data_IF_617772120236
#
_entry.id   IF_617772120236
#
_cell.length_a   1.000
_cell.length_b   1.000
_cell.length_c   1.000
_cell.angle_alpha   90.00
_cell.angle_beta   90.00
_cell.angle_gamma   90.00
#
_symmetry.space_group_name_H-M   'P 1'
#
loop_
_entity.id
_entity.type
_entity.pdbx_description
1 polymer ?
#
# COMPACT_ATOMS: atom_id res chain seq x y z
N UNK A 1 -3.78 7.34 32.24
CA UNK A 1 -3.73 7.94 30.78
C UNK A 1 -3.66 6.74 30.03
N UNK A 2 -4.98 6.00 29.47
CA UNK A 2 -4.52 5.49 27.88
C UNK A 2 -4.34 6.30 26.95
N UNK A 3 -2.70 5.97 26.09
CA UNK A 3 -2.84 6.70 24.88
C UNK A 3 -3.30 6.24 23.90
N UNK A 4 -4.04 7.58 23.42
CA UNK A 4 -5.13 7.45 22.09
C UNK A 4 -4.01 7.05 20.80
N UNK A 5 -4.65 6.42 20.29
CA UNK A 5 -3.99 5.37 19.13
C UNK A 5 -4.05 6.35 18.11
N UNK A 6 -3.36 6.28 17.20
CA UNK A 6 -3.26 7.07 15.63
C UNK A 6 -4.72 6.71 15.50
N UNK A 7 -4.86 7.96 14.17
CA UNK A 7 -5.48 7.65 13.50
C UNK A 7 -5.07 7.15 12.68
N UNK A 8 -6.14 6.38 11.63
CA UNK A 8 -5.68 6.03 10.19
C UNK A 8 -5.17 6.84 9.14
N UNK A 9 -5.29 8.57 9.16
CA UNK A 9 -5.18 9.65 8.45
C UNK A 9 -3.17 9.41 8.94
N UNK A 10 -3.23 9.76 10.40
CA UNK A 10 -1.95 9.79 10.98
C UNK A 10 -0.91 8.47 10.79
N UNK A 11 -1.88 7.22 10.36
CA UNK A 11 -0.92 6.19 9.74
C UNK A 11 -0.92 5.92 8.69
N UNK A 12 -1.57 6.44 8.07
CA UNK A 12 -0.97 7.24 6.18
C UNK A 12 0.25 7.63 6.53
N UNK A 13 -0.11 8.44 7.09
CA UNK A 13 1.54 9.78 6.78
C UNK A 13 2.48 8.44 7.52
N UNK A 14 2.53 8.46 8.27
CA UNK A 14 3.73 7.19 8.93
C UNK A 14 4.30 6.25 7.98
N UNK A 15 3.40 5.65 6.94
CA UNK A 15 3.16 4.43 6.23
C UNK A 15 4.52 5.27 5.55
N UNK A 16 3.97 6.04 4.30
CA UNK A 16 3.99 6.82 3.64
C UNK A 16 5.94 7.35 4.05
N UNK A 17 5.81 7.83 4.86
CA UNK A 17 7.17 8.36 5.71
C UNK A 17 8.11 7.20 5.54
N UNK A 18 7.94 5.80 5.92
CA UNK A 18 8.54 4.74 6.70
C UNK A 18 8.81 4.47 4.80
N UNK A 19 8.04 4.27 3.46
CA UNK A 19 8.02 3.88 2.52
C UNK A 19 8.95 5.00 1.72
N UNK A 20 9.11 6.10 1.97
CA UNK A 20 10.17 6.85 1.11
C UNK A 20 11.53 6.74 2.32
N UNK A 21 11.51 6.51 3.40
CA UNK A 21 13.33 6.55 3.72
C UNK A 21 13.22 5.05 3.62
N UNK A 22 13.04 3.90 3.20
CA UNK A 22 13.12 2.47 2.60
C UNK A 22 13.79 2.57 1.13
N UNK A 23 12.46 3.28 0.34
CA UNK A 23 13.21 3.81 -1.44
C UNK A 23 14.31 4.45 -1.02
N UNK A 24 15.03 5.44 -0.39
CA UNK A 24 16.09 6.38 -0.06
C UNK A 24 17.05 5.20 0.11
N UNK A 25 16.48 4.09 1.25
CA UNK A 25 18.20 3.16 1.28
C UNK A 25 18.11 2.37 0.19
N UNK A 26 17.15 1.96 -0.53
CA UNK A 26 17.27 1.23 -1.93
C UNK A 26 18.24 1.77 -2.74
N UNK A 27 17.97 2.88 -3.19
CA UNK A 27 18.66 3.71 -3.80
C UNK A 27 19.84 3.62 -3.54
N UNK A 28 20.45 4.60 -2.58
CA UNK A 28 21.81 4.03 -1.92
C UNK A 28 22.47 2.34 -1.92
N UNK A 29 21.79 1.50 -1.45
CA UNK A 29 22.12 -0.25 -1.71
C UNK A 29 22.30 -0.62 -3.13
N UNK A 30 21.55 0.17 -4.41
CA UNK A 30 21.97 -0.26 -5.66
C UNK A 30 23.00 0.61 -5.94
N UNK A 31 23.38 1.71 -5.77
CA UNK A 31 24.65 2.09 -6.17
C UNK A 31 25.94 1.82 -5.63
N UNK A 32 25.82 0.82 -4.12
CA UNK A 32 26.82 0.02 -3.77
C UNK A 32 27.35 -1.06 -4.60
N UNK A 33 26.27 -1.53 -4.87
CA UNK A 33 25.60 -3.06 -5.38
C UNK A 33 26.76 -3.29 -6.99
N UNK A 34 26.44 -1.42 -7.45
CA UNK A 34 26.84 -1.76 -9.28
C UNK A 34 28.40 -1.70 -8.78
N UNK A 35 28.75 -0.38 -7.62
CA UNK A 35 30.22 -0.40 -7.29
C UNK A 35 31.21 -1.49 -7.23
N UNK A 36 30.76 -2.30 -6.83
CA UNK A 36 31.36 -3.82 -5.93
C UNK A 36 31.35 -4.74 -7.64
N UNK A 37 30.40 -4.50 -8.29
CA UNK A 37 30.06 -5.35 -9.38
C UNK A 37 31.06 -4.77 -10.50
N UNK A 38 31.75 -3.78 -10.18
CA UNK A 38 32.44 -2.86 -11.69
C UNK A 38 34.05 -3.19 -11.06
N UNK A 39 34.18 -3.02 -9.42
CA UNK A 39 35.36 -3.85 -8.46
C UNK A 39 35.53 -5.06 -8.82
N UNK A 40 34.88 -6.01 -9.30
CA UNK A 40 34.66 -7.67 -9.26
C UNK A 40 34.93 -7.67 -10.54
N UNK A 41 34.97 -7.14 -11.97
CA UNK A 41 34.89 -7.07 -13.24
C UNK A 41 36.20 -6.68 -13.53
N UNK A 42 36.78 -5.87 -13.08
CA UNK A 42 37.81 -5.26 -13.18
C UNK A 42 38.93 -5.47 -12.47
N UNK A 43 39.04 -6.07 -11.34
CA UNK A 43 40.50 -6.31 -10.78
C UNK A 43 40.22 -8.02 -10.57
N UNK A 44 39.56 -8.92 -11.60
CA UNK A 44 39.46 -10.75 -10.75
C UNK A 44 40.55 -11.24 -11.28
N UNK A 45 41.56 -10.41 -12.31
CA UNK A 45 42.78 -10.49 -12.65
C UNK A 45 43.99 -10.51 -11.90
N UNK A 46 43.58 -9.12 -11.37
CA UNK A 46 45.18 -8.40 -10.80
C UNK A 46 44.95 -9.30 -9.03
N UNK A 47 43.49 -8.81 -8.51
CA UNK A 47 43.76 -9.36 -6.81
C UNK A 47 42.66 -10.41 -6.87
N UNK A 48 42.74 -11.45 -6.95
CA UNK A 48 41.24 -12.30 -7.20
C UNK A 48 40.93 -12.67 -5.34
N UNK A 49 42.08 -12.59 -4.66
CA UNK A 49 41.40 -12.41 -3.26
C UNK A 49 40.26 -11.47 -2.81
N UNK A 50 40.43 -10.32 -3.09
CA UNK A 50 40.12 -9.17 -3.00
C UNK A 50 38.23 -8.87 -4.03
N UNK A 51 38.79 -9.79 -4.88
CA UNK A 51 37.47 -9.86 -5.84
C UNK A 51 36.23 -10.78 -5.12
N UNK A 52 36.96 -11.79 -4.71
CA UNK A 52 36.44 -12.71 -4.17
C UNK A 52 35.51 -12.41 -2.84
N UNK A 53 36.39 -11.64 -1.92
CA UNK A 53 35.53 -10.87 -1.33
C UNK A 53 34.47 -9.77 -0.98
N UNK A 54 34.30 -9.31 -2.23
CA UNK A 54 33.52 -8.28 -2.57
C UNK A 54 32.51 -9.08 -3.59
N UNK A 55 32.66 -9.99 -4.05
CA UNK A 55 31.61 -11.15 -4.62
C UNK A 55 30.68 -11.50 -3.30
N UNK A 56 31.05 -11.28 -2.06
CA UNK A 56 30.24 -12.32 -1.24
C UNK A 56 29.91 -11.18 -0.78
N UNK A 57 30.55 -10.03 -0.23
CA UNK A 57 29.62 -8.79 0.27
C UNK A 57 28.69 -8.45 -0.70
N UNK A 58 28.70 -8.41 -2.15
CA UNK A 58 27.17 -8.61 -3.19
C UNK A 58 26.40 -9.26 -2.87
N UNK A 59 26.59 -10.42 -2.95
CA UNK A 59 25.50 -11.61 -2.22
C UNK A 59 24.78 -11.21 -1.30
N UNK A 60 25.37 -10.76 -0.05
CA UNK A 60 24.87 -10.19 1.01
C UNK A 60 23.88 -9.45 0.52
N UNK A 61 24.37 -8.13 -0.08
CA UNK A 61 23.73 -7.20 -0.37
C UNK A 61 22.48 -7.11 -1.63
N UNK A 62 22.70 -8.22 -2.07
CA UNK A 62 21.80 -8.42 -3.08
C UNK A 62 20.18 -9.41 -2.07
N UNK A 63 20.97 -10.05 -0.90
CA UNK A 63 19.81 -10.92 -0.32
C UNK A 63 19.20 -9.39 0.47
N UNK A 64 19.90 -7.95 0.97
CA UNK A 64 18.74 -7.09 1.82
C UNK A 64 18.19 -6.83 0.96
N UNK A 65 18.64 -6.10 -0.20
CA UNK A 65 18.12 -5.40 -1.37
C UNK A 65 16.77 -6.28 -1.69
N UNK A 66 16.55 -7.19 -1.49
CA UNK A 66 15.32 -7.86 -2.12
C UNK A 66 14.51 -7.96 -1.17
N UNK A 67 14.68 -8.06 0.39
CA UNK A 67 14.05 -7.70 1.64
C UNK A 67 13.48 -6.55 1.62
N UNK A 68 14.56 -5.62 1.28
CA UNK A 68 13.68 -4.29 1.24
C UNK A 68 13.02 -3.58 -0.04
N UNK A 69 12.95 -4.31 -0.99
CA UNK A 69 12.10 -3.96 -2.15
C UNK A 69 10.17 -4.99 -1.46
N UNK A 70 10.42 -6.16 -1.16
CA UNK A 70 9.04 -6.76 -0.56
C UNK A 70 8.63 -5.59 0.42
N UNK A 71 9.81 -4.65 1.29
CA UNK A 71 9.06 -3.92 2.53
C UNK A 71 8.41 -2.93 1.59
N UNK A 72 9.36 -2.36 0.72
CA UNK A 72 8.10 -1.35 -0.40
C UNK A 72 7.09 -1.69 -0.80
N UNK A 73 6.82 -2.67 -1.49
CA UNK A 73 5.95 -3.21 -1.81
C UNK A 73 4.50 -2.90 -0.71
N UNK A 74 4.82 -4.00 0.25
CA UNK A 74 3.98 -3.62 1.57
C UNK A 74 3.34 -2.66 2.15
N UNK A 75 4.33 -1.86 1.93
CA UNK A 75 3.95 -0.47 2.66
C UNK A 75 3.37 0.22 1.42
N UNK A 76 3.18 -0.10 0.28
CA UNK A 76 2.70 0.47 -0.93
C UNK A 76 1.04 -0.12 -0.84
N UNK A 77 0.94 -1.65 -0.74
CA UNK A 77 -0.16 -2.00 -0.40
C UNK A 77 -0.98 -1.38 0.58
N UNK A 78 -0.04 -1.48 1.90
CA UNK A 78 -0.99 -0.35 3.19
C UNK A 78 -1.41 0.45 3.13
N UNK A 79 -0.44 1.40 2.30
CA UNK A 79 -0.77 2.79 2.36
C UNK A 79 -2.37 2.72 0.94
N UNK A 80 -2.53 1.96 0.10
CA UNK A 80 -3.65 1.91 -0.73
C UNK A 80 -4.92 1.28 0.23
N UNK A 81 -4.68 0.57 0.93
CA UNK A 81 -5.82 -0.40 1.83
C UNK A 81 -6.16 1.26 2.32
N UNK A 82 -5.24 1.46 2.87
CA UNK A 82 -5.41 2.66 4.61
C UNK A 82 -6.22 3.40 3.47
N UNK A 83 -6.20 4.21 2.78
CA UNK A 83 -6.84 5.13 1.51
C UNK A 83 -7.90 4.44 1.32
N UNK A 84 -8.59 3.64 1.16
CA UNK A 84 -9.52 2.99 0.21
C UNK A 84 -10.45 2.59 1.69
N UNK A 85 -9.98 2.66 2.75
CA UNK A 85 -10.86 2.23 4.22
C UNK A 85 -11.19 4.02 4.13
N UNK A 86 -10.43 5.01 4.36
CA UNK A 86 -10.78 6.70 4.66
C UNK A 86 -11.97 6.74 3.53
N UNK A 87 -11.64 6.66 2.04
CA UNK A 87 -13.09 6.71 1.17
C UNK A 87 -14.04 6.28 0.85
N UNK A 88 -13.77 4.83 1.32
CA UNK A 88 -15.33 4.13 1.67
C UNK A 88 -16.16 4.85 3.02
N UNK A 89 -15.00 5.16 4.31
CA UNK A 89 -15.81 5.80 5.41
C UNK A 89 -16.40 7.48 4.65
N UNK A 90 -15.89 8.02 4.27
CA UNK A 90 -16.38 9.18 3.13
C UNK A 90 -17.44 8.94 2.51
N UNK A 91 -17.47 7.52 1.66
CA UNK A 91 -18.51 7.31 1.20
C UNK A 91 -19.92 7.41 1.66
N UNK A 92 -19.94 6.27 2.61
CA UNK A 92 -21.08 6.00 3.20
C UNK A 92 -21.51 7.51 4.17
N UNK A 93 -20.45 8.30 4.50
CA UNK A 93 -20.90 9.43 5.33
C UNK A 93 -21.69 10.21 4.73
N UNK A 94 -21.25 10.19 3.45
CA UNK A 94 -21.85 11.34 2.60
C UNK A 94 -23.35 10.81 1.95
N UNK A 95 -23.29 9.89 1.40
CA UNK A 95 -24.40 8.91 1.10
C UNK A 95 -25.82 9.20 2.56
N UNK A 96 -25.16 8.64 3.55
CA UNK A 96 -26.26 8.90 4.71
C UNK A 96 -27.02 10.28 4.61
N UNK A 97 -25.92 11.49 4.57
CA UNK A 97 -26.32 12.76 4.07
C UNK A 97 -27.12 13.26 2.92
N UNK A 98 -26.99 12.54 2.05
CA UNK A 98 -27.92 12.78 0.72
C UNK A 98 -29.23 11.85 1.45
N UNK A 99 -29.56 10.75 2.12
CA UNK A 99 -30.68 10.32 2.27
C UNK A 99 -31.32 11.13 3.77
N UNK A 100 -30.47 11.46 4.66
CA UNK A 100 -31.07 12.90 5.89
C UNK A 100 -32.12 13.77 4.81
N UNK A 101 -31.06 14.40 3.86
CA UNK A 101 -31.69 15.59 2.83
C UNK A 101 -32.64 14.67 2.49
N UNK A 102 -33.32 13.83 1.80
CA UNK A 102 -34.14 13.19 0.83
C UNK A 102 -35.21 13.23 2.17
N UNK A 103 -34.77 13.07 3.09
CA UNK A 103 -36.44 13.10 4.40
C UNK A 103 -36.64 13.66 4.70
N UNK A 104 -35.93 15.07 4.84
CA UNK A 104 -36.10 17.00 5.03
C UNK A 104 -36.81 17.30 3.74
N UNK A 105 -36.53 16.44 2.26
CA UNK A 105 -37.48 16.93 1.42
C UNK A 105 -38.86 16.37 1.21
N UNK A 106 -38.94 15.17 1.56
CA UNK A 106 -40.21 14.74 1.83
C UNK A 106 -41.24 15.74 2.51
N UNK A 107 -41.11 16.91 3.53
CA UNK A 107 -41.87 17.66 4.15
C UNK A 107 -42.72 18.48 3.00
N UNK A 108 -41.95 18.85 1.71
CA UNK A 108 -42.20 19.70 1.01
C UNK A 108 -43.56 18.97 0.04
N UNK A 109 -43.71 17.60 0.18
CA UNK A 109 -44.49 16.48 -0.66
C UNK A 109 -45.50 16.17 0.12
N UNK A 110 -46.03 16.23 1.47
CA UNK A 110 -47.13 15.83 2.05
C UNK A 110 -48.47 16.22 1.65
N UNK A 111 -49.01 16.83 0.26
CA UNK A 111 -49.84 16.95 -0.30
C UNK A 111 -49.84 15.90 -1.82
N UNK A 112 -48.57 15.39 -1.76
CA UNK A 112 -48.96 14.16 -2.84
C UNK A 112 -48.48 12.62 -2.33
N UNK A 113 -49.39 12.15 -1.25
CA UNK A 113 -49.35 10.94 -0.62
C UNK A 113 -48.58 9.83 -1.29
N UNK A 114 -48.49 9.69 -2.80
CA UNK A 114 -47.60 8.46 -2.93
C UNK A 114 -46.15 8.71 -3.13
N UNK A 115 -45.66 9.81 -3.54
CA UNK A 115 -44.26 10.37 -3.48
C UNK A 115 -43.84 10.35 -1.94
N UNK A 116 -45.01 10.71 -1.19
CA UNK A 116 -44.35 10.57 0.19
C UNK A 116 -44.06 9.93 1.13
N UNK A 117 -45.20 8.44 0.33
CA UNK A 117 -44.40 7.03 0.69
C UNK A 117 -43.44 6.40 0.21
N UNK A 118 -43.45 6.51 -1.38
CA UNK A 118 -41.95 6.28 -2.10
C UNK A 118 -40.95 6.77 -1.21
N UNK A 119 -40.36 8.12 -0.96
CA UNK A 119 -39.77 8.94 -0.47
C UNK A 119 -39.22 7.95 1.02
N UNK A 120 -40.63 7.36 2.05
CA UNK A 120 -40.26 7.09 3.13
C UNK A 120 -39.50 5.57 2.54
N UNK A 121 -40.08 4.61 1.53
CA UNK A 121 -39.55 3.25 1.23
C UNK A 121 -38.08 3.52 1.14
N UNK A 122 -37.79 4.28 0.12
CA UNK A 122 -36.10 4.74 -0.11
C UNK A 122 -35.63 5.35 1.76
N UNK A 123 -35.93 5.99 2.58
CA UNK A 123 -35.19 6.04 3.61
C UNK A 123 -34.92 4.99 4.06
N UNK A 124 -36.18 4.36 4.50
CA UNK A 124 -36.44 2.49 5.26
C UNK A 124 -34.97 1.66 4.50
N UNK A 125 -35.42 1.42 3.32
CA UNK A 125 -34.31 0.12 2.13
C UNK A 125 -32.73 0.72 2.47
N UNK A 126 -32.82 2.12 2.75
CA UNK A 126 -31.40 2.45 2.91
C UNK A 126 -30.80 1.88 4.15
N UNK A 127 -31.42 2.73 4.94
CA UNK A 127 -31.43 1.94 6.79
C UNK A 127 -30.79 0.52 6.94
N UNK A 128 -31.65 -0.26 5.81
CA UNK A 128 -32.04 -1.71 6.16
C UNK A 128 -30.90 -2.14 5.36
N UNK A 129 -29.92 -1.73 4.09
CA UNK A 129 -29.28 -2.57 3.57
C UNK A 129 -27.66 -1.86 4.00
N UNK A 130 -27.86 -0.78 4.40
CA UNK A 130 -26.50 -0.18 4.65
C UNK A 130 -26.50 -0.48 6.16
N UNK A 131 -25.19 -1.84 6.18
CA UNK A 131 -24.51 -1.60 7.34
C UNK A 131 -23.51 -1.05 7.62
N UNK A 132 -23.58 0.04 8.15
CA UNK A 132 -22.93 0.92 8.79
C UNK A 132 -21.94 0.18 9.98
N UNK A 133 -20.60 -0.20 9.61
CA UNK A 133 -19.94 -1.15 10.15
C UNK A 133 -19.61 -0.61 11.74
N UNK A 134 -19.91 -1.14 12.96
CA UNK A 134 -20.41 -0.47 13.87
C UNK A 134 -19.05 -0.95 14.77
N UNK A 135 -18.35 -2.62 14.51
CA UNK A 135 -16.64 -2.50 14.64
C UNK A 135 -15.97 -3.51 13.72
N UNK A 136 -15.02 -3.13 12.60
CA UNK A 136 -14.33 -3.81 11.76
C UNK A 136 -13.42 -5.12 12.78
N UNK A 137 -14.25 -6.32 12.71
CA UNK A 137 -13.18 -7.14 13.42
C UNK A 137 -12.03 -7.64 12.10
N UNK A 138 -10.36 -7.24 12.86
CA UNK A 138 -9.64 -8.17 12.22
C UNK A 138 -9.41 -9.48 11.87
N UNK A 139 -9.50 -10.37 10.88
CA UNK A 139 -9.18 -11.95 11.49
C UNK A 139 -7.67 -11.75 10.19
N UNK A 140 -6.95 -11.53 10.65
CA UNK A 140 -5.53 -11.39 10.12
C UNK A 140 -4.13 -12.74 9.74
N UNK A 141 -4.23 -14.01 9.98
CA UNK A 141 -3.38 -14.83 10.10
C UNK A 141 -2.84 -15.89 8.71
N UNK A 142 -4.25 -16.09 8.33
CA UNK A 142 -4.35 -16.94 6.89
C UNK A 142 -3.73 -15.94 6.07
N UNK A 143 -4.38 -14.70 5.54
CA UNK A 143 -3.91 -14.02 4.62
C UNK A 143 -3.14 -12.81 4.60
N UNK A 144 -1.95 -13.05 5.54
CA UNK A 144 -0.85 -12.53 5.74
C UNK A 144 0.25 -13.29 4.85
N UNK A 145 0.27 -14.30 4.86
CA UNK A 145 1.05 -15.44 4.10
C UNK A 145 1.08 -15.20 2.52
N UNK A 146 -0.39 -14.80 2.02
CA UNK A 146 -0.65 -14.51 0.88
C UNK A 146 -0.61 -13.27 0.12
N UNK A 147 -0.82 -12.16 1.06
CA UNK A 147 -0.25 -10.83 0.78
C UNK A 147 1.44 -10.99 0.80
N UNK A 148 1.94 -11.54 1.67
CA UNK A 148 3.54 -11.72 1.79
C UNK A 148 3.91 -12.09 -0.18
N UNK A 149 3.61 -13.38 -0.15
CA UNK A 149 4.22 -13.97 -1.12
C UNK A 149 3.95 -13.15 -2.75
N UNK A 150 2.94 -12.56 -2.96
CA UNK A 150 2.42 -11.60 -3.87
C UNK A 150 3.10 -10.27 -3.91
N UNK A 151 4.00 -9.95 -2.76
CA UNK A 151 4.68 -8.63 -2.19
C UNK A 151 5.93 -8.92 -2.79
N UNK A 152 6.43 -10.44 -2.66
CA UNK A 152 8.05 -10.64 -3.38
C UNK A 152 7.39 -10.99 -4.14
N UNK A 153 6.35 -11.53 -5.93
CA UNK A 153 6.57 -11.79 -6.85
C UNK A 153 6.35 -10.67 -7.41
N UNK A 154 5.74 -9.21 -7.01
CA UNK A 154 5.64 -7.95 -7.87
C UNK A 154 7.62 -7.45 -7.41
N UNK A 155 8.02 -7.74 -6.63
CA UNK A 155 8.91 -7.44 -5.89
C UNK A 155 10.40 -7.53 -7.28
N UNK A 156 10.43 -8.92 -7.32
CA UNK A 156 10.75 -9.63 -8.46
C UNK A 156 11.02 -9.18 -9.75
N UNK A 157 9.28 -8.90 -10.27
CA UNK A 157 9.31 -8.20 -11.33
C UNK A 157 10.03 -7.17 -11.29
N UNK A 158 9.72 -5.74 -10.16
CA UNK A 158 10.38 -4.58 -10.40
C UNK A 158 12.02 -4.64 -10.92
N UNK A 159 12.59 -6.20 -9.74
CA UNK A 159 14.11 -6.13 -10.07
C UNK A 159 14.29 -6.44 -11.45
N UNK A 160 13.57 -7.36 -12.18
CA UNK A 160 14.12 -7.38 -13.31
C UNK A 160 13.62 -6.31 -14.52
N UNK A 161 12.99 -5.32 -14.40
CA UNK A 161 12.40 -4.23 -14.94
C UNK A 161 13.46 -3.57 -15.46
N UNK A 162 14.17 -3.16 -14.06
CA UNK A 162 14.75 -1.65 -13.68
C UNK A 162 16.64 -2.60 -14.80
N UNK A 163 16.65 -4.35 -13.99
CA UNK A 163 17.67 -5.24 -14.80
C UNK A 163 17.91 -5.22 -16.32
N UNK A 164 16.87 -5.43 -17.07
CA UNK A 164 16.69 -5.08 -18.46
C UNK A 164 16.60 -4.25 -19.36
N UNK A 165 16.15 -2.38 -18.29
CA UNK A 165 16.25 -1.44 -19.12
C UNK A 165 17.76 -0.88 -18.92
N UNK A 166 18.71 -1.34 -18.01
CA UNK A 166 19.98 -0.84 -17.74
C UNK A 166 20.99 -1.85 -18.73
N UNK A 167 20.45 -3.11 -19.92
CA UNK A 167 20.99 -3.34 -21.02
C UNK A 167 20.56 -2.86 -22.38
N UNK A 168 19.70 -2.04 -22.12
CA UNK A 168 18.91 -1.53 -23.31
C UNK A 168 19.81 0.14 -23.65
N UNK A 169 20.37 0.26 -22.56
CA UNK A 169 20.97 1.93 -22.79
C UNK A 169 22.40 1.24 -23.16
N UNK A 170 22.61 0.14 -23.17
CA UNK A 170 24.26 0.15 -23.62
C UNK A 170 24.47 -0.73 -24.73
N UNK A 171 23.70 -0.76 -25.78
CA UNK A 171 23.90 -1.46 -27.20
C UNK A 171 23.49 -0.48 -28.01
#
# INVERSE_FOLDING_TARGET
MKKRGKTLAELLIDVRILRNKVQHVIVRMRNRLETYNDVVIRDISSFPHLSKMVAQESEVLEGVLERLLTLEVMLEILEIKIETIIYIGNIVTSAVSVVEAIKLLKENFNFMPEISVSLDEIYNNFYINVDLPKEIKINAKEEARNILADAEKIAEKRRDQVYNQGISSTI
#
